data_IF_521949439024
#
_entry.id   IF_521949439024
#
_cell.length_a   1.000
_cell.length_b   1.000
_cell.length_c   1.000
_cell.angle_alpha   90.00
_cell.angle_beta   90.00
_cell.angle_gamma   90.00
#
_symmetry.space_group_name_H-M   'P 1'
#
loop_
_entity.id
_entity.type
_entity.pdbx_description
1 polymer ?
#
# COMPACT_ATOMS: atom_id res chain seq x y z
N UNK A 1 -16.16 -23.18 20.03
CA UNK A 1 -17.45 -23.14 19.39
C UNK A 1 -17.95 -24.10 19.09
N UNK A 2 -17.70 -25.08 18.55
CA UNK A 2 -18.50 -26.67 18.74
C UNK A 2 -18.87 -27.22 19.92
N UNK A 3 -17.62 -27.07 20.79
CA UNK A 3 -17.30 -27.76 21.77
C UNK A 3 -18.33 -27.55 22.58
N UNK A 4 -18.40 -25.83 22.95
CA UNK A 4 -19.13 -25.17 24.34
C UNK A 4 -20.49 -25.68 24.19
N UNK A 5 -21.24 -25.15 23.14
CA UNK A 5 -22.56 -25.78 22.83
C UNK A 5 -22.91 -27.33 22.98
N UNK A 6 -21.79 -27.77 22.29
CA UNK A 6 -22.30 -29.80 22.54
C UNK A 6 -21.84 -30.13 23.49
N UNK A 7 -21.29 -29.82 24.61
CA UNK A 7 -20.97 -29.53 26.21
C UNK A 7 -22.58 -29.04 27.00
N UNK A 8 -22.74 -28.08 26.46
CA UNK A 8 -24.10 -27.43 27.22
C UNK A 8 -25.10 -28.15 26.96
N UNK A 9 -25.54 -28.64 25.95
CA UNK A 9 -26.47 -29.46 25.83
C UNK A 9 -26.54 -30.71 26.19
N UNK A 10 -25.13 -31.74 26.26
CA UNK A 10 -24.93 -32.82 27.09
C UNK A 10 -25.58 -32.73 28.28
N UNK A 11 -24.97 -31.38 29.69
CA UNK A 11 -25.49 -31.03 30.89
C UNK A 11 -26.85 -30.96 30.89
N UNK A 12 -27.73 -30.51 29.69
CA UNK A 12 -28.88 -30.13 29.99
C UNK A 12 -29.46 -31.61 29.41
N UNK A 13 -29.38 -32.83 28.82
CA UNK A 13 -30.16 -34.08 28.84
C UNK A 13 -29.54 -34.93 30.05
N UNK A 14 -28.65 -34.38 30.49
CA UNK A 14 -28.03 -35.44 32.28
C UNK A 14 -29.67 -34.87 32.67
N UNK A 15 -29.15 -33.74 33.01
CA UNK A 15 -30.79 -33.62 33.90
C UNK A 15 -31.58 -33.75 33.82
N UNK A 16 -32.39 -33.72 32.72
CA UNK A 16 -33.82 -34.68 32.06
C UNK A 16 -34.30 -36.05 32.70
N UNK A 17 -32.85 -36.92 32.19
CA UNK A 17 -32.44 -38.59 32.68
C UNK A 17 -32.52 -38.56 34.76
N UNK A 18 -31.83 -37.59 34.89
CA UNK A 18 -31.92 -37.96 36.56
C UNK A 18 -32.86 -37.48 37.42
N UNK A 19 -33.76 -35.74 36.68
CA UNK A 19 -34.45 -35.69 38.01
C UNK A 19 -35.40 -36.32 38.44
N UNK A 20 -36.46 -37.10 37.42
CA UNK A 20 -37.86 -38.10 37.95
C UNK A 20 -37.23 -39.32 38.92
N UNK A 21 -35.90 -39.78 39.24
CA UNK A 21 -35.78 -40.99 39.88
C UNK A 21 -35.10 -40.69 41.52
N UNK A 22 -35.47 -39.38 41.51
CA UNK A 22 -34.50 -38.59 42.87
C UNK A 22 -35.66 -38.77 44.24
N UNK A 23 -37.00 -39.36 44.10
CA UNK A 23 -38.26 -39.28 44.98
C UNK A 23 -37.99 -40.11 45.50
N UNK A 24 -37.22 -41.00 46.22
CA UNK A 24 -37.39 -42.75 46.68
C UNK A 24 -35.78 -42.68 47.82
N UNK A 25 -34.83 -42.04 48.51
CA UNK A 25 -33.74 -42.13 48.89
C UNK A 25 -33.99 -40.72 50.36
N UNK A 26 -33.91 -41.76 51.57
CA UNK A 26 -33.98 -40.64 52.64
C UNK A 26 -32.36 -40.20 53.35
N UNK A 27 -31.79 -39.45 52.34
CA UNK A 27 -30.45 -38.45 52.56
C UNK A 27 -31.23 -37.10 51.53
N UNK A 28 -32.44 -36.73 52.10
CA UNK A 28 -33.29 -35.71 51.46
C UNK A 28 -32.84 -34.13 51.12
N UNK A 29 -31.97 -33.95 52.24
CA UNK A 29 -31.64 -32.57 52.77
C UNK A 29 -30.39 -32.17 51.41
N UNK A 30 -29.75 -33.47 51.52
CA UNK A 30 -28.27 -33.28 50.39
C UNK A 30 -28.71 -33.49 49.09
N UNK A 31 -29.42 -34.19 48.84
CA UNK A 31 -30.18 -34.00 47.70
C UNK A 31 -30.76 -32.74 47.02
N UNK A 32 -31.56 -32.60 47.86
CA UNK A 32 -32.58 -31.29 47.71
C UNK A 32 -31.90 -30.16 47.08
N UNK A 33 -30.78 -29.80 48.16
CA UNK A 33 -29.98 -28.33 48.22
C UNK A 33 -29.36 -28.35 47.09
N UNK A 34 -28.52 -29.56 46.48
CA UNK A 34 -28.05 -30.24 45.14
C UNK A 34 -28.94 -29.89 44.13
N UNK A 35 -30.12 -30.35 43.98
CA UNK A 35 -31.48 -30.05 43.26
C UNK A 35 -31.47 -28.75 43.11
N UNK A 36 -31.92 -27.93 44.01
CA UNK A 36 -32.06 -26.26 43.94
C UNK A 36 -30.74 -25.66 43.40
N UNK A 37 -29.44 -26.10 44.15
CA UNK A 37 -27.91 -25.15 43.43
C UNK A 37 -28.10 -25.75 42.04
N UNK A 38 -28.15 -26.68 41.46
CA UNK A 38 -28.40 -27.26 39.86
C UNK A 38 -29.13 -26.41 39.14
N UNK A 39 -30.66 -25.79 39.73
CA UNK A 39 -31.61 -25.45 39.51
C UNK A 39 -31.27 -23.69 38.99
N UNK A 40 -30.25 -23.21 39.95
CA UNK A 40 -30.03 -21.67 40.15
C UNK A 40 -28.74 -21.47 39.29
N UNK A 41 -27.96 -22.53 39.07
CA UNK A 41 -26.60 -23.18 38.13
C UNK A 41 -27.09 -22.39 36.69
N UNK A 42 -28.42 -23.26 36.42
CA UNK A 42 -28.84 -23.25 35.08
C UNK A 42 -29.31 -22.46 34.61
N UNK A 43 -30.12 -21.33 35.78
CA UNK A 43 -30.34 -20.09 35.15
C UNK A 43 -29.39 -19.14 35.01
N UNK A 44 -28.42 -19.47 36.16
CA UNK A 44 -27.57 -18.60 35.48
C UNK A 44 -26.89 -18.75 34.34
N UNK A 45 -26.54 -19.92 34.01
CA UNK A 45 -25.62 -20.60 32.71
C UNK A 45 -26.63 -19.98 31.40
N UNK A 46 -27.75 -20.17 31.27
CA UNK A 46 -29.22 -19.49 30.63
C UNK A 46 -28.94 -17.79 30.82
N UNK A 47 -28.70 -17.21 31.37
CA UNK A 47 -28.72 -15.94 31.65
C UNK A 47 -27.55 -15.12 31.13
N UNK A 48 -26.63 -16.17 31.19
CA UNK A 48 -24.75 -15.48 30.43
C UNK A 48 -24.79 -16.01 28.94
N UNK A 49 -25.45 -16.80 28.98
CA UNK A 49 -25.51 -17.61 27.38
C UNK A 49 -26.87 -16.57 26.63
N UNK A 50 -27.65 -16.09 27.06
CA UNK A 50 -28.49 -14.99 26.26
C UNK A 50 -28.01 -14.00 26.04
N UNK A 51 -26.68 -13.44 27.33
CA UNK A 51 -26.11 -12.41 27.26
C UNK A 51 -24.96 -12.46 26.30
N UNK A 52 -24.03 -13.55 26.18
CA UNK A 52 -22.94 -14.23 25.19
C UNK A 52 -24.27 -13.78 24.23
N UNK A 53 -25.34 -14.38 23.52
CA UNK A 53 -25.90 -14.04 22.41
C UNK A 53 -26.37 -12.72 22.03
N UNK A 54 -26.72 -11.91 23.21
CA UNK A 54 -27.17 -10.62 22.60
C UNK A 54 -25.64 -9.95 22.23
N UNK A 55 -24.59 -10.02 23.23
CA UNK A 55 -23.07 -9.38 22.60
C UNK A 55 -22.68 -9.29 21.13
N UNK A 56 -22.90 -10.83 20.84
CA UNK A 56 -22.40 -11.88 19.71
C UNK A 56 -23.02 -10.94 18.71
N UNK A 57 -24.20 -10.14 18.46
CA UNK A 57 -25.60 -9.88 17.46
C UNK A 57 -24.89 -8.61 17.41
N UNK A 58 -24.74 -7.40 18.82
CA UNK A 58 -24.23 -6.72 18.95
C UNK A 58 -22.77 -6.41 17.70
N UNK A 59 -21.77 -7.19 18.18
CA UNK A 59 -20.86 -7.45 17.60
C UNK A 59 -20.63 -7.23 16.06
N UNK A 60 -21.87 -8.87 15.87
CA UNK A 60 -21.80 -8.54 14.10
C UNK A 60 -22.44 -7.34 13.59
N UNK A 61 -23.37 -6.70 13.91
CA UNK A 61 -24.19 -5.26 13.08
C UNK A 61 -22.47 -4.75 13.54
N UNK A 62 -21.76 -4.35 14.63
CA UNK A 62 -20.89 -3.38 14.70
C UNK A 62 -19.73 -4.04 13.13
N UNK A 63 -19.65 -5.08 12.87
CA UNK A 63 -18.65 -5.75 11.77
C UNK A 63 -19.25 -5.42 10.61
N UNK A 64 -20.37 -5.24 10.45
CA UNK A 64 -21.54 -5.31 9.15
C UNK A 64 -21.46 -3.78 8.88
N UNK A 65 -21.58 -2.80 9.80
CA UNK A 65 -21.50 -1.22 9.89
C UNK A 65 -20.17 -0.72 9.18
N UNK A 66 -18.52 -1.60 9.65
CA UNK A 66 -17.50 -1.43 9.46
C UNK A 66 -17.49 -1.73 8.31
N UNK A 67 -17.76 -2.94 7.83
CA UNK A 67 -17.65 -2.86 6.08
C UNK A 67 -18.15 -2.20 5.16
N UNK A 68 -19.64 -1.70 5.44
CA UNK A 68 -20.05 -0.82 5.10
C UNK A 68 -19.05 0.51 4.49
N UNK A 69 -19.11 0.86 5.56
CA UNK A 69 -18.38 2.46 5.66
C UNK A 69 -16.84 2.45 4.94
N UNK A 70 -15.83 1.27 5.27
CA UNK A 70 -14.73 0.74 4.69
C UNK A 70 -14.93 0.63 3.25
N UNK A 71 -15.94 -0.14 2.78
CA UNK A 71 -16.17 0.02 1.62
C UNK A 71 -16.96 1.16 0.92
N UNK A 72 -17.42 2.06 1.44
CA UNK A 72 -18.24 3.50 0.46
C UNK A 72 -16.74 4.50 0.80
N UNK A 73 -15.91 4.62 1.94
CA UNK A 73 -14.68 4.81 1.49
C UNK A 73 -13.91 4.56 0.15
N UNK A 74 -13.74 3.54 -0.11
CA UNK A 74 -12.71 3.20 -0.61
C UNK A 74 -13.75 3.33 -2.25
N UNK A 75 -14.91 3.00 -2.62
CA UNK A 75 -15.95 3.23 -3.57
C UNK A 75 -15.56 5.44 -4.06
N UNK A 76 -15.71 5.87 -2.77
CA UNK A 76 -15.65 7.92 -2.91
C UNK A 76 -13.78 7.98 -3.36
N UNK A 77 -13.18 6.83 -2.45
CA UNK A 77 -11.35 7.29 -3.10
C UNK A 77 -11.45 7.26 -4.56
N UNK A 78 -11.62 5.92 -5.23
CA UNK A 78 -12.02 5.34 -6.49
C UNK A 78 -12.64 6.44 -7.46
N UNK A 79 -13.90 7.01 -7.17
CA UNK A 79 -14.66 8.45 -7.80
C UNK A 79 -13.77 9.34 -7.78
N UNK A 80 -12.84 9.76 -6.63
CA UNK A 80 -12.09 10.62 -6.53
C UNK A 80 -10.69 10.67 -7.65
N UNK A 81 -10.22 9.47 -7.65
CA UNK A 81 -9.31 9.04 -8.28
C UNK A 81 -9.65 8.98 -9.82
N UNK A 82 -11.21 8.86 -10.59
CA UNK A 82 -11.28 9.00 -11.65
C UNK A 82 -11.58 10.01 -12.33
N UNK A 83 -12.21 10.94 -11.19
CA UNK A 83 -12.48 12.17 -11.51
C UNK A 83 -11.22 13.12 -11.75
N UNK A 84 -9.88 13.09 -11.01
CA UNK A 84 -8.62 13.46 -10.93
C UNK A 84 -8.03 12.96 -12.38
N UNK A 85 -8.08 11.77 -12.45
CA UNK A 85 -7.63 11.10 -14.27
C UNK A 85 -8.36 11.50 -15.26
N UNK A 86 -9.58 12.45 -14.90
CA UNK A 86 -10.41 12.66 -16.22
C UNK A 86 -11.23 11.16 -17.05
N UNK A 87 -11.53 10.17 -16.52
CA UNK A 87 -11.88 9.01 -16.59
C UNK A 87 -13.20 9.19 -16.83
N UNK A 88 -13.86 8.50 -18.61
CA UNK A 88 -14.73 8.74 -19.38
C UNK A 88 -16.17 8.47 -18.29
N UNK A 89 -16.14 7.68 -17.43
CA UNK A 89 -17.09 7.36 -16.78
C UNK A 89 -18.00 8.13 -15.13
N UNK A 90 -16.93 9.34 -14.97
CA UNK A 90 -16.97 10.36 -14.03
C UNK A 90 -16.25 11.21 -14.49
N UNK A 91 -17.77 12.46 -14.93
CA UNK A 91 -17.62 14.28 -15.01
C UNK A 91 -18.10 15.10 -13.93
N UNK A 92 -17.67 16.10 -14.16
CA UNK A 92 -17.82 16.87 -12.79
C UNK A 92 -18.95 17.14 -12.55
N UNK A 93 -20.36 16.73 -13.66
CA UNK A 93 -21.46 16.85 -13.12
C UNK A 93 -22.43 15.90 -12.73
N UNK A 94 -21.53 14.21 -13.14
CA UNK A 94 -22.38 12.93 -12.05
C UNK A 94 -21.59 13.01 -10.99
N UNK A 95 -20.45 13.48 -10.71
CA UNK A 95 -19.67 12.82 -9.60
C UNK A 95 -20.62 13.13 -7.74
N UNK A 96 -21.70 14.12 -8.13
CA UNK A 96 -22.18 14.62 -6.80
C UNK A 96 -23.46 13.45 -6.48
N UNK A 97 -23.91 13.23 -7.80
CA UNK A 97 -24.94 12.21 -8.00
C UNK A 97 -24.53 10.83 -7.39
N UNK A 98 -23.02 10.46 -7.79
CA UNK A 98 -22.72 9.31 -7.54
C UNK A 98 -21.91 9.27 -6.44
N UNK A 99 -21.33 9.90 -5.77
CA UNK A 99 -21.69 10.71 -4.53
C UNK A 99 -22.86 10.03 -3.63
N UNK A 100 -23.93 10.94 -3.94
CA UNK A 100 -24.93 10.76 -3.45
C UNK A 100 -25.57 9.15 -3.47
N UNK A 101 -25.72 8.70 -4.11
CA UNK A 101 -26.13 7.16 -4.28
C UNK A 101 -25.35 6.21 -3.56
N UNK A 102 -23.46 6.27 -3.71
CA UNK A 102 -23.09 5.81 -2.50
C UNK A 102 -23.31 5.84 -1.10
N UNK A 103 -23.58 7.09 -0.82
CA UNK A 103 -23.46 7.70 0.77
C UNK A 103 -25.20 7.02 1.22
N UNK A 104 -26.53 6.61 0.06
CA UNK A 104 -27.56 5.74 0.34
C UNK A 104 -27.56 4.44 0.26
N UNK A 105 -26.48 3.62 0.42
CA UNK A 105 -26.34 2.27 0.32
C UNK A 105 -26.54 1.71 1.71
N UNK A 106 -27.48 0.93 1.88
CA UNK A 106 -27.73 0.01 2.83
C UNK A 106 -27.44 -1.50 3.20
N UNK A 107 -27.36 -1.96 4.08
CA UNK A 107 -27.21 -3.81 3.84
C UNK A 107 -28.16 -4.30 4.02
N UNK A 108 -28.05 -5.09 2.72
CA UNK A 108 -29.24 -6.18 2.61
C UNK A 108 -28.74 -7.42 2.81
N UNK A 109 -29.41 -8.45 3.33
CA UNK A 109 -29.52 -9.97 3.43
C UNK A 109 -29.32 -10.14 1.78
N UNK A 110 -28.05 -10.97 1.23
CA UNK A 110 -27.69 -11.13 0.28
C UNK A 110 -28.79 -12.74 -0.59
N UNK A 111 -29.39 -13.10 0.08
CA UNK A 111 -30.03 -14.38 -0.12
C UNK A 111 -32.11 -13.72 -0.21
N UNK A 112 -32.30 -12.62 -0.09
CA UNK A 112 -33.46 -11.99 -0.32
C UNK A 112 -33.30 -11.62 -1.60
N UNK A 113 -32.42 -11.17 -2.13
CA UNK A 113 -31.95 -10.59 -3.50
C UNK A 113 -31.85 -11.55 -4.67
N UNK A 114 -30.50 -12.91 -4.24
CA UNK A 114 -30.61 -13.70 -4.90
C UNK A 114 -30.91 -14.86 -5.26
N UNK A 115 -31.88 -14.99 -3.90
CA UNK A 115 -33.18 -16.13 -3.68
C UNK A 115 -32.38 -17.31 -3.95
N UNK A 116 -32.73 -18.73 -4.74
CA UNK A 116 -32.56 -19.99 -5.04
C UNK A 116 -31.00 -19.66 -5.50
N UNK A 117 -29.97 -18.71 -5.73
CA UNK A 117 -28.88 -18.76 -6.54
C UNK A 117 -27.71 -18.11 -5.38
N UNK A 118 -28.23 -18.07 -4.03
CA UNK A 118 -27.59 -17.51 -2.63
C UNK A 118 -26.48 -18.50 -2.26
N UNK A 119 -27.22 -19.72 -2.58
CA UNK A 119 -26.05 -21.06 -2.14
C UNK A 119 -25.20 -21.02 -3.04
N UNK A 120 -25.39 -21.10 -4.84
CA UNK A 120 -24.15 -21.15 -5.82
C UNK A 120 -23.11 -20.15 -5.44
N UNK A 121 -23.68 -18.88 -5.46
CA UNK A 121 -22.86 -17.70 -5.70
C UNK A 121 -21.91 -17.66 -4.30
N UNK A 122 -22.42 -17.74 -3.33
CA UNK A 122 -21.51 -18.07 -1.69
C UNK A 122 -20.77 -19.69 -2.13
N UNK A 123 -20.85 -20.53 -2.78
CA UNK A 123 -20.23 -21.29 -2.79
C UNK A 123 -18.86 -20.89 -4.27
N UNK A 124 -19.06 -20.55 -4.90
CA UNK A 124 -18.28 -19.98 -5.89
C UNK A 124 -17.21 -19.07 -5.55
N UNK A 125 -17.88 -17.91 -4.80
CA UNK A 125 -16.97 -16.88 -4.03
C UNK A 125 -16.07 -17.58 -2.85
N UNK A 126 -16.32 -18.67 -2.13
CA UNK A 126 -16.14 -19.24 -1.11
C UNK A 126 -14.99 -20.10 -1.87
N UNK A 127 -14.89 -20.78 -2.45
CA UNK A 127 -13.91 -21.76 -3.58
C UNK A 127 -13.05 -20.59 -4.43
N UNK A 128 -13.23 -19.33 -4.67
CA UNK A 128 -12.44 -18.60 -5.00
C UNK A 128 -11.34 -17.96 -4.00
N UNK A 129 -12.04 -17.74 -2.82
CA UNK A 129 -11.87 -17.10 -1.75
C UNK A 129 -10.30 -18.48 -1.30
N UNK A 130 -11.08 -19.22 -1.60
CA UNK A 130 -9.79 -20.21 -1.06
C UNK A 130 -8.57 -20.55 -1.79
N UNK A 131 -8.84 -20.03 -3.25
CA UNK A 131 -8.01 -20.91 -4.17
C UNK A 131 -7.48 -19.26 -4.62
N UNK A 132 -6.00 -18.76 -3.93
CA UNK A 132 -5.26 -17.98 -4.29
C UNK A 132 -4.92 -17.61 -5.64
N UNK A 133 -4.37 -18.86 -6.35
CA UNK A 133 -3.54 -19.58 -7.34
C UNK A 133 -4.91 -19.11 -8.52
N UNK A 134 -5.91 -19.48 -8.47
CA UNK A 134 -6.98 -19.61 -9.24
C UNK A 134 -7.54 -18.14 -9.59
N UNK A 135 -7.51 -16.88 -8.34
CA UNK A 135 -7.12 -15.34 -8.80
C UNK A 135 -6.15 -15.17 -9.13
N UNK A 136 -5.08 -15.69 -8.99
CA UNK A 136 -3.93 -15.16 -9.76
C UNK A 136 -3.64 -15.57 -11.08
N UNK A 137 -4.08 -16.30 -11.37
CA UNK A 137 -4.16 -16.80 -13.12
C UNK A 137 -5.54 -16.10 -13.29
N UNK A 138 -6.75 -15.81 -13.04
CA UNK A 138 -7.69 -15.04 -13.31
C UNK A 138 -7.56 -13.53 -14.01
N UNK A 139 -6.52 -13.43 -12.97
CA UNK A 139 -5.96 -11.46 -13.20
C UNK A 139 -4.83 -11.74 -13.93
N UNK A 140 -4.14 -12.55 -14.15
CA UNK A 140 -3.19 -12.50 -15.34
C UNK A 140 -3.97 -12.55 -16.84
N UNK A 141 -4.60 -13.46 -16.73
CA UNK A 141 -5.28 -13.69 -18.05
C UNK A 141 -6.54 -12.47 -18.47
N UNK A 142 -7.36 -12.03 -17.30
CA UNK A 142 -7.72 -11.22 -17.56
C UNK A 142 -6.50 -9.69 -18.39
N UNK A 143 -5.38 -9.63 -17.74
CA UNK A 143 -4.77 -8.25 -17.65
C UNK A 143 -3.80 -8.80 -19.10
N UNK A 144 -3.90 -9.91 -20.02
CA UNK A 144 -3.56 -9.56 -21.29
C UNK A 144 -5.14 -9.86 -22.55
N UNK A 145 -6.63 -10.01 -21.84
CA UNK A 145 -7.32 -9.31 -22.92
C UNK A 145 -7.65 -7.70 -22.56
N UNK A 146 -8.20 -7.46 -23.67
CA UNK A 146 -8.72 -6.18 -23.71
C UNK A 146 -9.74 -5.35 -23.74
N UNK A 147 -10.73 -6.97 -23.76
CA UNK A 147 -12.39 -6.81 -23.48
C UNK A 147 -12.56 -5.92 -21.99
N UNK A 148 -12.21 -6.90 -20.81
CA UNK A 148 -12.53 -5.98 -19.56
C UNK A 148 -11.25 -5.58 -19.25
N UNK A 149 -11.78 -4.06 -19.03
CA UNK A 149 -10.90 -2.98 -17.89
C UNK A 149 -10.04 -3.64 -16.84
N UNK A 150 -8.70 -4.30 -16.94
CA UNK A 150 -8.22 -4.85 -15.47
C UNK A 150 -8.36 -3.98 -14.43
N UNK A 151 -8.89 -2.95 -14.66
CA UNK A 151 -8.10 -1.93 -13.02
C UNK A 151 -9.74 -2.31 -12.24
N UNK A 152 -11.09 -2.08 -12.97
CA UNK A 152 -12.14 -2.58 -12.35
C UNK A 152 -12.62 -4.04 -11.88
N UNK A 153 -12.28 -5.26 -12.77
CA UNK A 153 -11.32 -6.45 -12.34
C UNK A 153 -11.27 -6.92 -10.91
N UNK A 154 -10.13 -5.76 -10.67
CA UNK A 154 -9.25 -5.92 -9.20
C UNK A 154 -9.39 -5.08 -8.30
N UNK A 155 -10.30 -4.56 -8.94
CA UNK A 155 -11.23 -3.31 -7.74
C UNK A 155 -12.28 -4.10 -6.99
N UNK A 156 -12.92 -4.46 -8.06
CA UNK A 156 -14.11 -5.95 -7.96
C UNK A 156 -13.70 -6.97 -7.15
N UNK A 157 -12.56 -7.41 -7.40
CA UNK A 157 -11.83 -8.98 -6.59
C UNK A 157 -11.48 -8.00 -5.28
N UNK A 158 -10.73 -7.12 -5.26
CA UNK A 158 -10.06 -6.72 -3.64
C UNK A 158 -11.32 -6.09 -3.07
N UNK A 159 -12.34 -5.56 -3.28
CA UNK A 159 -13.81 -5.12 -2.97
C UNK A 159 -14.57 -6.45 -1.80
N UNK A 160 -14.97 -7.27 -3.30
CA UNK A 160 -16.18 -8.42 -3.17
C UNK A 160 -15.20 -9.65 -2.15
N UNK A 161 -14.00 -10.37 -2.79
CA UNK A 161 -13.30 -10.89 -2.03
C UNK A 161 -12.57 -11.23 -1.31
N UNK A 162 -12.08 -10.04 -0.88
CA UNK A 162 -11.28 -9.69 0.13
C UNK A 162 -11.32 -7.96 1.36
N UNK A 163 -12.96 -8.13 1.22
CA UNK A 163 -13.36 -7.04 1.86
C UNK A 163 -12.79 -5.70 2.14
N UNK A 164 -11.97 -5.33 1.32
CA UNK A 164 -11.07 -3.62 1.67
C UNK A 164 -9.95 -4.33 2.24
N UNK A 165 -9.74 -5.36 2.87
CA UNK A 165 -8.29 -5.61 3.36
C UNK A 165 -8.68 -5.26 4.92
N UNK A 166 -10.22 -5.40 5.66
CA UNK A 166 -10.06 -4.69 6.72
C UNK A 166 -9.70 -5.53 8.04
N UNK A 167 -10.11 -7.06 7.29
CA UNK A 167 -9.94 -8.20 8.58
C UNK A 167 -8.18 -8.93 8.22
N UNK A 168 -7.88 -9.51 9.39
CA UNK A 168 -6.40 -9.95 9.12
C UNK A 168 -6.54 -11.43 8.23
N UNK A 169 -7.61 -11.71 8.02
CA UNK A 169 -8.35 -12.91 7.55
C UNK A 169 -7.77 -12.64 5.77
N UNK A 170 -8.06 -11.46 5.54
CA UNK A 170 -8.17 -10.87 3.99
C UNK A 170 -6.78 -10.17 3.73
N UNK A 171 -6.37 -9.86 4.45
CA UNK A 171 -4.92 -9.07 4.51
C UNK A 171 -3.95 -10.58 4.09
N UNK A 172 -4.25 -11.60 4.46
CA UNK A 172 -3.71 -12.93 4.72
C UNK A 172 -4.27 -13.38 3.06
N UNK A 173 -5.30 -13.71 2.69
CA UNK A 173 -5.66 -13.91 1.64
C UNK A 173 -4.89 -13.09 0.60
N UNK A 174 -4.90 -11.53 0.80
CA UNK A 174 -4.40 -10.59 -0.81
C UNK A 174 -3.14 -11.34 -0.80
N UNK A 175 -1.95 -11.49 0.60
CA UNK A 175 -0.89 -11.71 0.63
C UNK A 175 -0.77 -12.81 -0.36
N UNK A 176 -0.89 -14.14 -0.37
CA UNK A 176 -1.35 -15.28 -0.71
C UNK A 176 -1.37 -14.97 -1.80
N UNK A 177 -2.63 -14.20 -2.71
CA UNK A 177 -3.01 -13.81 -3.75
C UNK A 177 -1.48 -13.32 -4.93
N UNK A 178 -1.36 -12.11 -4.21
CA UNK A 178 -0.05 -11.42 -4.74
C UNK A 178 1.55 -12.55 -4.82
N UNK A 179 1.84 -13.34 -3.82
CA UNK A 179 2.70 -14.32 -3.55
C UNK A 179 2.31 -15.50 -4.78
N UNK A 180 1.34 -16.13 -5.57
CA UNK A 180 0.45 -16.51 -6.55
C UNK A 180 1.26 -15.74 -7.70
N UNK A 181 0.87 -14.17 -7.76
CA UNK A 181 0.98 -13.72 -8.80
C UNK A 181 2.45 -13.03 -9.06
N UNK A 182 3.33 -13.47 -8.18
CA UNK A 182 4.44 -13.25 -8.50
C UNK A 182 5.35 -14.36 -9.66
N UNK A 183 4.35 -15.49 -8.91
CA UNK A 183 4.69 -16.59 -9.82
C UNK A 183 4.36 -16.51 -11.01
N UNK A 184 3.60 -16.77 -11.50
CA UNK A 184 2.59 -16.58 -12.24
C UNK A 184 2.99 -15.48 -13.22
N UNK A 185 2.76 -13.98 -13.06
CA UNK A 185 3.65 -12.99 -13.72
C UNK A 185 5.10 -12.33 -13.93
N UNK A 186 5.42 -12.12 -12.81
CA UNK A 186 7.04 -11.45 -12.66
C UNK A 186 7.78 -12.70 -13.21
N UNK A 187 7.89 -13.63 -12.33
CA UNK A 187 8.90 -14.93 -13.12
C UNK A 187 8.49 -15.63 -14.27
N UNK A 188 7.28 -15.59 -14.74
CA UNK A 188 7.50 -15.77 -16.16
C UNK A 188 7.84 -14.67 -17.51
N UNK A 189 7.64 -13.54 -17.07
CA UNK A 189 8.09 -12.35 -18.00
C UNK A 189 9.50 -12.21 -17.84
N UNK A 190 10.21 -11.99 -19.13
CA UNK A 190 11.62 -11.35 -19.13
C UNK A 190 12.14 -10.52 -18.53
N UNK A 191 11.64 -9.25 -18.28
CA UNK A 191 12.08 -8.55 -17.41
C UNK A 191 11.01 -8.20 -15.94
N UNK A 192 10.90 -8.51 -15.42
CA UNK A 192 10.16 -8.34 -14.00
C UNK A 192 10.18 -6.87 -13.31
N UNK A 193 11.35 -6.02 -13.53
CA UNK A 193 11.61 -5.31 -13.10
C UNK A 193 10.52 -3.95 -14.12
N UNK A 194 10.73 -4.04 -15.15
CA UNK A 194 9.64 -3.91 -16.19
C UNK A 194 8.39 -3.50 -15.49
N UNK A 195 7.69 -4.47 -15.24
CA UNK A 195 6.56 -5.10 -14.77
C UNK A 195 6.45 -3.96 -13.58
N UNK A 196 6.90 -4.16 -12.70
CA UNK A 196 6.62 -3.30 -11.25
C UNK A 196 6.97 -1.85 -11.40
N UNK A 197 7.92 -1.09 -12.52
CA UNK A 197 8.29 -0.22 -12.89
C UNK A 197 6.74 0.76 -13.72
N UNK A 198 6.43 -0.10 -14.30
CA UNK A 198 4.90 -0.01 -15.25
C UNK A 198 3.75 0.26 -14.71
N UNK A 199 3.30 -0.02 -13.44
CA UNK A 199 2.26 -0.56 -12.80
C UNK A 199 1.17 -1.19 -13.37
N UNK A 200 1.22 -1.45 -14.50
CA UNK A 200 0.23 -1.89 -15.88
C UNK A 200 -0.68 -3.21 -15.29
N UNK A 201 0.21 -3.96 -14.91
CA UNK A 201 -0.10 -5.44 -14.34
C UNK A 201 -0.73 -5.47 -13.01
N UNK A 202 -1.47 -6.94 -13.34
CA UNK A 202 -2.29 -7.39 -11.84
C UNK A 202 -1.79 -7.13 -10.63
N UNK A 203 -0.27 -7.85 -10.78
CA UNK A 203 0.35 -7.95 -9.75
C UNK A 203 0.65 -6.32 -9.19
N UNK A 204 1.44 -5.24 -9.50
CA UNK A 204 1.46 -4.04 -9.06
C UNK A 204 0.45 -3.20 -8.65
N UNK A 205 -0.45 -3.30 -9.80
CA UNK A 205 -2.16 -2.57 -9.26
C UNK A 205 -2.70 -3.46 -8.09
N UNK A 206 -2.63 -4.79 -7.87
CA UNK A 206 -3.55 -5.11 -6.18
C UNK A 206 -2.14 -4.69 -5.24
N UNK A 207 -1.00 -4.74 -5.57
CA UNK A 207 -0.34 -4.84 -4.29
C UNK A 207 -0.57 -3.00 -3.81
N UNK A 208 -0.98 -2.17 -4.88
CA UNK A 208 -1.08 -0.64 -4.78
C UNK A 208 -2.22 -0.43 -3.58
N UNK A 209 -3.00 -1.46 -4.22
CA UNK A 209 -4.55 -1.31 -3.24
C UNK A 209 -4.20 -2.24 -1.83
N UNK A 210 -3.37 -3.18 -1.80
CA UNK A 210 -2.91 -3.60 -0.32
C UNK A 210 -2.63 -2.65 0.29
N UNK A 211 -1.21 -1.93 -0.05
CA UNK A 211 -0.28 -1.18 0.22
C UNK A 211 -1.24 0.58 1.29
N UNK A 212 -2.11 0.63 0.25
CA UNK A 212 -2.72 2.09 0.78
C UNK A 212 -4.10 1.48 1.74
N UNK A 213 -4.23 0.20 1.79
CA UNK A 213 -5.26 -0.47 2.22
C UNK A 213 -4.41 -0.34 4.06
N UNK A 214 -3.61 -1.02 4.04
CA UNK A 214 -2.34 -0.91 5.26
C UNK A 214 -2.97 0.40 6.02
N UNK A 215 -3.09 0.53 7.39
CA UNK A 215 -2.82 1.03 8.34
C UNK A 215 -1.22 1.62 8.89
N UNK A 216 -0.65 0.06 9.22
CA UNK A 216 0.42 0.22 9.51
C UNK A 216 1.62 1.14 8.36
N UNK A 217 0.84 1.03 7.27
CA UNK A 217 1.50 1.44 5.94
C UNK A 217 1.48 3.06 6.30
N UNK A 218 0.76 3.68 6.52
CA UNK A 218 -0.20 4.85 6.89
C UNK A 218 1.38 5.83 7.94
N UNK A 219 0.86 5.02 9.24
CA UNK A 219 1.82 5.04 9.98
C UNK A 219 3.05 5.16 9.67
N UNK A 220 4.23 4.08 9.07
CA UNK A 220 5.42 4.03 8.37
C UNK A 220 5.67 5.09 7.30
N UNK A 221 4.29 5.81 6.84
CA UNK A 221 5.01 6.65 5.87
C UNK A 221 4.93 8.32 6.40
N UNK A 222 3.92 8.33 7.39
CA UNK A 222 4.19 9.62 7.70
C UNK A 222 4.95 9.85 8.90
N UNK A 223 5.57 8.91 9.60
CA UNK A 223 6.81 8.92 10.93
C UNK A 223 7.99 8.67 9.59
N UNK A 224 8.12 8.21 8.20
CA UNK A 224 8.94 8.40 7.19
C UNK A 224 9.19 9.34 6.84
N UNK A 225 8.26 10.20 6.64
CA UNK A 225 7.82 11.64 5.37
C UNK A 225 7.07 13.26 5.54
N UNK A 226 6.74 12.90 6.98
CA UNK A 226 5.73 14.06 7.36
C UNK A 226 6.38 15.68 7.16
N UNK A 227 7.87 15.25 8.21
CA UNK A 227 8.53 16.36 8.84
C UNK A 227 9.10 16.73 7.55
N UNK A 228 10.09 15.98 6.19
CA UNK A 228 10.52 16.10 5.27
C UNK A 228 9.96 16.77 4.00
N UNK A 229 8.46 16.45 3.94
CA UNK A 229 7.68 16.99 3.28
C UNK A 229 7.12 18.27 3.44
N UNK A 230 6.71 18.53 4.86
CA UNK A 230 6.88 20.07 5.48
C UNK A 230 7.75 20.92 5.17
N UNK A 231 9.15 20.10 5.39
CA UNK A 231 10.32 21.10 5.43
C UNK A 231 10.15 21.41 3.92
N UNK A 232 9.24 20.87 2.86
CA UNK A 232 9.18 21.46 1.29
C UNK A 232 8.16 22.27 1.02
N UNK A 233 7.20 21.85 1.75
CA UNK A 233 6.26 22.93 1.79
C UNK A 233 6.52 24.11 2.25
N UNK A 234 7.27 24.26 3.17
CA UNK A 234 7.27 25.27 4.22
C UNK A 234 8.93 26.47 3.07
N UNK A 235 9.21 26.25 2.11
CA UNK A 235 10.16 26.47 1.41
C UNK A 235 10.16 26.39 -0.43
N UNK A 236 8.05 26.93 -0.24
CA UNK A 236 8.12 26.61 -1.64
C UNK A 236 7.63 28.19 -2.49
N UNK A 237 8.82 28.62 -2.15
CA UNK A 237 8.95 29.90 -2.83
C UNK A 237 9.50 30.38 -4.35
N UNK A 238 10.27 28.92 -4.38
CA UNK A 238 11.32 28.68 -5.85
C UNK A 238 11.48 26.98 -5.90
N UNK A 239 11.15 27.19 -7.38
CA UNK A 239 11.07 25.65 -8.77
C UNK A 239 12.56 25.61 -8.02
N UNK A 240 13.16 24.08 -7.96
CA UNK A 240 13.75 23.16 -7.77
C UNK A 240 14.14 22.72 -9.16
N UNK A 241 14.44 23.68 -9.99
CA UNK A 241 14.57 23.44 -11.23
C UNK A 241 16.16 23.32 -11.73
N UNK A 242 16.80 22.03 -11.99
CA UNK A 242 18.03 22.02 -12.45
C UNK A 242 18.10 21.84 -13.50
N UNK A 243 17.54 22.11 -14.43
CA UNK A 243 17.57 22.38 -16.55
C UNK A 243 18.23 23.80 -16.37
N UNK A 244 19.38 24.11 -16.65
CA UNK A 244 19.60 25.74 -17.17
C UNK A 244 18.83 26.69 -18.16
N UNK A 245 18.20 25.64 -19.12
CA UNK A 245 17.24 26.45 -20.45
C UNK A 245 16.28 26.70 -19.58
N UNK A 246 15.87 26.27 -18.79
CA UNK A 246 14.02 25.87 -18.57
C UNK A 246 14.19 26.83 -16.31
N UNK A 247 15.01 26.57 -15.62
CA UNK A 247 15.21 27.22 -14.75
C UNK A 247 15.00 28.78 -14.98
N UNK A 248 15.69 29.60 -15.80
CA UNK A 248 15.88 31.20 -15.56
C UNK A 248 14.15 31.22 -16.16
N UNK A 249 13.61 30.38 -17.03
CA UNK A 249 11.88 30.95 -17.42
C UNK A 249 10.76 30.62 -16.44
N UNK A 250 11.13 30.03 -15.09
CA UNK A 250 10.10 29.97 -13.79
C UNK A 250 10.11 31.26 -13.00
N UNK A 251 11.18 32.56 -13.60
CA UNK A 251 10.95 33.57 -13.15
C UNK A 251 10.45 34.61 -14.00
N UNK A 252 9.37 35.60 -13.38
CA UNK A 252 8.98 36.62 -14.34
C UNK A 252 9.68 37.20 -15.09
N UNK A 253 9.51 38.41 -15.93
CA UNK A 253 10.58 39.02 -17.10
C UNK A 253 11.70 39.83 -16.44
N UNK A 254 11.19 40.61 -15.30
CA UNK A 254 11.64 41.17 -14.48
C UNK A 254 12.57 40.88 -13.72
N UNK A 255 12.02 39.82 -13.03
CA UNK A 255 13.20 39.14 -11.72
C UNK A 255 14.28 38.46 -12.37
N UNK A 256 13.88 37.75 -13.67
CA UNK A 256 15.24 37.22 -14.92
C UNK A 256 15.65 37.99 -15.33
N UNK A 257 15.88 39.13 -15.40
CA UNK A 257 16.87 40.41 -15.67
C UNK A 257 17.51 40.65 -14.82
N UNK A 258 16.44 40.72 -13.46
CA UNK A 258 17.42 41.11 -12.15
C UNK A 258 18.19 39.89 -11.90
N UNK A 259 18.00 39.04 -11.97
CA UNK A 259 18.94 37.80 -11.48
C UNK A 259 19.92 37.09 -12.14
N UNK A 260 19.33 36.82 -13.65
CA UNK A 260 20.57 36.52 -14.35
C UNK A 260 21.09 37.49 -15.26
N UNK A 261 20.46 38.97 -15.72
CA UNK A 261 20.75 39.64 -16.94
C UNK A 261 20.04 39.81 -18.26
N UNK A 262 20.14 40.83 -18.69
CA UNK A 262 19.29 40.95 -19.95
C UNK A 262 19.80 40.03 -21.25
N UNK A 263 20.96 40.20 -21.05
CA UNK A 263 21.70 39.57 -22.79
C UNK A 263 21.91 37.86 -22.48
N UNK A 264 20.84 36.99 -22.71
CA UNK A 264 21.10 35.29 -22.44
C UNK A 264 22.15 35.00 -23.29
N UNK A 265 23.23 35.67 -24.38
CA UNK A 265 24.27 35.05 -24.64
C UNK A 265 25.20 35.42 -23.67
N UNK A 266 25.70 36.48 -23.05
CA UNK A 266 26.56 36.80 -22.30
C UNK A 266 26.99 35.64 -21.39
N UNK A 267 28.64 35.78 -21.83
CA UNK A 267 29.31 34.98 -20.48
C UNK A 267 28.43 35.59 -18.54
N UNK A 268 28.36 36.32 -18.73
CA UNK A 268 27.73 36.38 -17.07
C UNK A 268 26.58 36.25 -16.85
N UNK A 269 25.55 36.15 -17.79
CA UNK A 269 24.27 35.52 -17.60
C UNK A 269 24.72 33.98 -17.40
N UNK A 270 25.53 33.33 -18.14
CA UNK A 270 25.78 31.97 -17.97
C UNK A 270 26.34 31.73 -16.20
N UNK A 271 27.61 33.00 -16.26
CA UNK A 271 28.00 32.40 -14.80
C UNK A 271 26.54 32.43 -13.72
N UNK A 272 25.77 33.42 -13.78
CA UNK A 272 24.69 33.58 -13.04
C UNK A 272 23.78 32.38 -12.81
N UNK A 273 23.72 32.01 -14.10
CA UNK A 273 22.68 30.66 -14.30
C UNK A 273 23.13 29.61 -13.71
N UNK A 274 24.62 29.61 -13.54
CA UNK A 274 25.07 28.22 -13.24
C UNK A 274 25.48 28.59 -11.85
N UNK A 275 25.77 29.57 -10.82
CA UNK A 275 25.36 30.13 -9.72
C UNK A 275 24.11 29.60 -8.98
N UNK A 276 23.50 29.75 -9.79
CA UNK A 276 21.63 29.51 -9.04
C UNK A 276 21.60 27.85 -9.36
N UNK A 277 22.15 27.54 -10.78
CA UNK A 277 22.15 25.82 -10.63
C UNK A 277 22.76 25.37 -9.67
N UNK A 278 24.16 25.95 -8.62
CA UNK A 278 24.54 25.64 -7.67
C UNK A 278 23.71 25.17 -6.62
N UNK A 279 23.00 26.20 -6.44
CA UNK A 279 22.51 26.67 -5.01
C UNK A 279 21.06 25.46 -4.76
N UNK A 280 20.46 25.58 -6.19
CA UNK A 280 19.57 24.74 -6.20
C UNK A 280 19.66 23.15 -6.23
N UNK A 281 20.72 22.85 -6.60
CA UNK A 281 21.63 21.24 -6.57
C UNK A 281 21.99 21.63 -4.98
N UNK A 282 22.33 22.31 -4.26
CA UNK A 282 22.61 22.33 -2.94
C UNK A 282 21.03 21.83 -1.94
N UNK A 283 20.62 22.56 -2.28
CA UNK A 283 19.08 23.04 -1.46
C UNK A 283 18.29 21.57 -2.15
N UNK A 284 18.18 20.77 -2.61
CA UNK A 284 17.68 19.16 -3.45
C UNK A 284 18.41 18.13 -3.17
N UNK A 285 20.10 18.04 -2.18
CA UNK A 285 20.92 17.54 -2.01
C UNK A 285 20.30 17.48 -0.45
N UNK A 286 20.18 18.27 -0.19
CA UNK A 286 19.78 18.64 1.69
C UNK A 286 18.35 18.05 2.27
N UNK A 287 17.26 18.37 0.69
CA UNK A 287 15.81 17.88 1.01
C UNK A 287 16.26 16.53 0.66
N UNK A 288 16.66 16.02 -0.23
CA UNK A 288 16.99 14.34 -0.46
C UNK A 288 17.42 13.56 0.59
N UNK A 289 18.45 14.44 1.34
CA UNK A 289 18.97 13.62 2.54
C UNK A 289 18.06 13.56 3.86
N UNK A 290 17.14 14.65 4.06
CA UNK A 290 16.61 14.69 5.29
C UNK A 290 15.33 13.86 4.96
N UNK A 291 14.56 13.39 3.53
CA UNK A 291 13.86 12.68 3.23
C UNK A 291 14.45 11.11 3.37
N UNK A 292 15.99 10.85 3.10
CA UNK A 292 16.31 9.35 3.72
C UNK A 292 16.32 9.25 4.49
N UNK A 293 16.84 10.14 5.32
CA UNK A 293 17.38 10.20 6.80
C UNK A 293 15.86 10.09 7.67
N UNK A 294 14.39 10.31 7.68
CA UNK A 294 13.22 10.27 7.97
C UNK A 294 12.73 8.37 7.65
N UNK A 295 13.17 7.96 6.36
CA UNK A 295 13.02 6.82 6.35
C UNK A 295 13.82 5.89 6.58
N UNK A 296 14.93 6.05 6.78
CA UNK A 296 15.85 5.28 7.95
C UNK A 296 15.55 5.47 9.23
N UNK A 297 15.39 6.43 9.49
CA UNK A 297 14.41 6.60 11.06
C UNK A 297 13.19 5.64 11.38
N UNK A 298 12.65 5.74 10.56
CA UNK A 298 11.21 4.89 10.46
C UNK A 298 11.46 3.52 10.24
N UNK A 299 12.06 3.25 9.53
CA UNK A 299 12.30 1.68 8.85
C UNK A 299 11.89 0.36 10.04
N UNK A 300 12.56 0.77 11.28
CA UNK A 300 11.86 -0.75 12.59
C UNK A 300 10.15 -0.08 12.51
N UNK A 301 9.44 0.27 12.06
CA UNK A 301 8.02 0.64 11.70
C UNK A 301 7.62 0.32 10.49
N UNK A 302 8.37 -0.36 9.35
CA UNK A 302 7.93 -0.83 8.35
C UNK A 302 6.96 -2.15 8.78
N UNK A 303 5.45 -2.06 7.45
CA UNK A 303 4.69 -3.08 7.88
C UNK A 303 5.21 -4.59 7.10
N UNK A 304 5.08 -5.39 8.51
CA UNK A 304 5.11 -6.78 8.92
C UNK A 304 4.74 -7.69 7.50
N UNK A 305 3.53 -7.27 6.73
CA UNK A 305 3.39 -7.94 5.46
C UNK A 305 3.88 -7.37 4.09
N UNK A 306 3.98 -6.35 4.17
CA UNK A 306 5.09 -5.80 3.04
C UNK A 306 6.41 -6.65 3.01
N UNK A 307 7.05 -6.54 4.38
CA UNK A 307 7.99 -7.20 4.52
C UNK A 307 8.35 -8.55 4.24
N UNK A 308 7.31 -9.57 4.39
CA UNK A 308 6.92 -10.93 3.95
C UNK A 308 6.79 -10.84 2.98
N UNK A 309 5.99 -10.04 2.10
CA UNK A 309 6.07 -9.90 0.38
C UNK A 309 7.10 -9.90 -0.35
N UNK A 310 8.04 -8.74 0.32
CA UNK A 310 9.07 -8.55 -0.24
C UNK A 310 10.34 -9.73 -0.56
N UNK A 311 9.75 -10.30 1.15
CA UNK A 311 10.87 -11.39 1.17
C UNK A 311 10.67 -13.07 0.56
N UNK A 312 9.37 -13.19 -0.37
CA UNK A 312 8.90 -13.85 -1.03
C UNK A 312 9.19 -13.48 -2.55
N UNK A 313 9.16 -12.25 -2.52
CA UNK A 313 9.81 -11.48 -4.15
C UNK A 313 11.36 -12.11 -4.43
N UNK A 314 11.93 -11.68 -3.37
CA UNK A 314 13.50 -11.76 -3.56
C UNK A 314 14.02 -13.08 -3.54
N UNK A 315 13.31 -14.25 -2.95
CA UNK A 315 13.31 -15.55 -2.91
C UNK A 315 12.94 -16.26 -4.16
N UNK A 316 11.50 -15.56 -4.19
CA UNK A 316 11.53 -16.41 -6.07
C UNK A 316 12.17 -15.92 -7.23
N UNK A 317 12.74 -15.00 -6.45
CA UNK A 317 14.07 -13.83 -8.21
C UNK A 317 14.86 -14.66 -8.17
N UNK A 318 15.65 -14.94 -7.07
CA UNK A 318 17.18 -15.91 -6.98
C UNK A 318 17.23 -17.04 -6.95
N UNK A 319 16.01 -18.10 -6.20
CA UNK A 319 15.69 -19.47 -6.62
C UNK A 319 15.33 -19.91 -7.62
N UNK A 320 14.15 -19.62 -8.09
CA UNK A 320 13.29 -19.64 -9.30
C UNK A 320 13.82 -19.21 -10.44
N UNK A 321 13.87 -17.98 -10.65
CA UNK A 321 14.18 -17.35 -11.71
C UNK A 321 15.52 -17.33 -11.88
N UNK A 322 16.74 -17.50 -10.74
CA UNK A 322 18.13 -17.54 -11.08
C UNK A 322 18.54 -16.41 -11.30
N UNK A 323 18.04 -15.15 -10.51
CA UNK A 323 18.92 -13.48 -11.29
C UNK A 323 20.08 -13.46 -10.05
N UNK A 324 20.82 -12.38 -10.72
CA UNK A 324 22.20 -12.78 -9.57
C UNK A 324 21.20 -11.67 -7.76
N UNK A 325 21.98 -11.82 -6.48
CA UNK A 325 21.16 -11.12 -5.68
C UNK A 325 21.23 -9.37 -5.68
N UNK A 326 22.05 -8.80 -6.35
CA UNK A 326 21.81 -7.46 -6.72
C UNK A 326 20.86 -7.01 -7.86
N UNK A 327 20.81 -7.98 -8.98
CA UNK A 327 19.49 -7.68 -9.57
C UNK A 327 18.28 -8.33 -8.83
N UNK A 328 17.71 -9.15 -8.26
CA UNK A 328 16.95 -9.65 -7.56
C UNK A 328 16.66 -8.64 -6.36
N UNK A 329 17.87 -7.58 -5.59
CA UNK A 329 17.42 -6.83 -4.49
C UNK A 329 17.02 -4.90 -5.44
N UNK A 330 17.56 -4.98 -6.56
CA UNK A 330 17.25 -3.87 -7.40
C UNK A 330 15.68 -3.95 -7.92
N UNK A 331 14.89 -5.40 -7.80
CA UNK A 331 13.76 -5.27 -8.11
C UNK A 331 13.07 -5.29 -7.29
N UNK A 332 13.31 -6.10 -5.99
CA UNK A 332 12.63 -5.06 -4.41
C UNK A 332 12.63 -3.80 -4.01
N UNK A 333 13.39 -3.36 -4.53
CA UNK A 333 13.75 -1.88 -4.51
C UNK A 333 12.81 -1.09 -5.12
N UNK A 334 12.82 -1.29 -6.22
CA UNK A 334 11.64 -0.57 -7.48
C UNK A 334 10.16 -1.03 -6.54
N UNK A 335 9.64 -1.98 -6.08
CA UNK A 335 8.86 -2.25 -5.71
C UNK A 335 8.36 -1.24 -4.43
N UNK A 336 9.43 -1.13 -3.69
CA UNK A 336 9.15 -0.09 -2.18
C UNK A 336 9.22 1.15 -2.73
N UNK A 337 10.72 1.93 -3.31
CA UNK A 337 10.89 3.04 -3.95
C UNK A 337 9.77 3.78 -4.73
N UNK A 338 9.36 2.29 -6.01
CA UNK A 338 8.54 2.94 -6.80
C UNK A 338 7.52 3.07 -6.65
N UNK A 339 6.91 2.06 -6.17
CA UNK A 339 5.58 1.69 -6.02
C UNK A 339 4.74 2.33 -4.63
N UNK A 340 5.70 2.46 -3.68
CA UNK A 340 5.00 3.10 -2.61
C UNK A 340 5.77 4.41 -2.12
N UNK A 341 6.98 4.86 -1.75
CA UNK A 341 7.43 5.89 -1.25
C UNK A 341 7.40 6.72 -2.61
N UNK A 342 7.97 6.80 -3.32
CA UNK A 342 7.68 8.22 -4.73
C UNK A 342 6.32 8.50 -4.53
N UNK A 343 5.46 7.33 -4.56
CA UNK A 343 3.69 8.02 -4.57
C UNK A 343 3.27 8.92 -3.78
N UNK A 344 3.66 8.42 -2.43
CA UNK A 344 3.83 9.13 -1.14
C UNK A 344 4.67 10.58 -0.82
N UNK A 345 5.62 10.22 -1.55
CA UNK A 345 6.25 11.57 -1.55
C UNK A 345 5.70 12.61 -2.51
N UNK A 346 5.67 12.36 -3.98
CA UNK A 346 4.69 12.91 -4.65
C UNK A 346 3.32 13.42 -4.41
N UNK A 347 2.55 12.68 -3.95
CA UNK A 347 1.32 13.19 -3.29
C UNK A 347 0.71 12.57 -1.97
N UNK A 348 1.64 13.25 -0.79
CA UNK A 348 1.40 13.16 0.38
C UNK A 348 0.11 13.29 1.09
N UNK A 349 -0.68 14.15 -0.14
CA UNK A 349 -2.26 14.24 0.35
C UNK A 349 -3.31 12.88 0.20
N UNK A 350 -2.66 12.26 -0.65
CA UNK A 350 -3.59 10.68 -1.41
C UNK A 350 -3.19 9.92 0.02
N UNK A 351 -2.31 9.78 0.80
CA UNK A 351 -2.14 9.07 1.85
C UNK A 351 -2.64 9.51 2.79
N UNK A 352 -2.82 10.64 3.47
CA UNK A 352 -2.85 11.36 4.58
C UNK A 352 -1.65 11.16 5.50
N UNK A 353 -0.28 11.59 4.70
CA UNK A 353 0.39 11.87 5.42
C UNK A 353 0.26 14.02 5.81
N UNK A 354 0.13 14.43 5.39
CA UNK A 354 -0.70 15.34 5.42
C UNK A 354 -1.90 15.46 5.48
N UNK A 355 -2.31 16.13 6.29
CA UNK A 355 -3.75 16.88 7.00
C UNK A 355 -4.32 17.36 5.88
N UNK A 356 -4.56 18.91 6.30
CA UNK A 356 -5.33 20.45 5.49
C UNK A 356 -3.85 21.09 4.95
N UNK A 357 -2.95 20.75 4.70
CA UNK A 357 -1.63 22.09 3.83
C UNK A 357 -2.22 21.90 2.72
N UNK A 358 -2.36 22.74 2.12
CA UNK A 358 -2.62 22.89 0.68
C UNK A 358 -1.19 22.75 0.37
N UNK A 359 -0.58 22.45 -0.92
CA UNK A 359 0.70 22.00 -1.77
C UNK A 359 0.18 22.78 -2.97
N UNK A 360 1.05 24.07 -3.19
CA UNK A 360 1.58 24.93 -4.01
C UNK A 360 1.78 23.69 -5.32
N UNK A 361 1.62 24.62 -6.34
CA UNK A 361 2.15 23.70 -7.63
C UNK A 361 3.47 23.93 -7.36
N UNK A 362 4.71 24.96 -6.65
CA UNK A 362 5.71 25.04 -6.81
C UNK A 362 6.14 23.48 -5.77
N UNK A 363 5.70 23.58 -5.19
CA UNK A 363 5.87 22.50 -3.27
C UNK A 363 5.57 21.29 -4.73
N UNK A 364 4.81 20.93 -4.99
CA UNK A 364 4.57 19.60 -6.03
C UNK A 364 5.64 19.40 -6.74
N UNK A 365 6.08 20.55 -7.65
CA UNK A 365 7.46 20.41 -8.40
C UNK A 365 8.58 20.13 -7.91
N UNK A 366 8.49 20.62 -6.77
CA UNK A 366 9.76 20.29 -5.91
C UNK A 366 9.71 18.94 -5.12
N UNK A 367 8.56 18.80 -4.93
CA UNK A 367 8.62 17.21 -4.14
C UNK A 367 8.52 15.69 -5.31
N UNK A 368 8.41 16.44 -6.69
CA UNK A 368 8.40 15.49 -7.85
C UNK A 368 9.81 15.29 -7.93
N UNK A 369 10.76 16.46 -7.98
CA UNK A 369 12.26 16.56 -8.06
C UNK A 369 12.69 15.47 -6.67
N UNK A 370 12.65 15.75 -5.75
CA UNK A 370 13.03 14.72 -4.93
C UNK A 370 12.43 13.53 -4.77
N UNK A 371 11.48 12.89 -5.13
CA UNK A 371 10.85 11.84 -5.57
C UNK A 371 11.79 11.05 -6.88
N UNK A 372 12.13 11.74 -7.67
CA UNK A 372 12.65 11.29 -8.58
C UNK A 372 14.58 11.12 -8.63
N UNK A 373 15.04 12.17 -7.48
CA UNK A 373 16.39 12.01 -7.12
C UNK A 373 16.10 10.86 -6.28
N UNK A 374 15.38 10.20 -4.99
CA UNK A 374 15.13 9.30 -4.28
C UNK A 374 14.89 7.76 -4.92
N UNK A 375 14.44 7.73 -6.14
CA UNK A 375 14.27 6.82 -7.28
C UNK A 375 15.63 6.55 -7.72
N UNK A 376 16.56 6.81 -7.96
CA UNK A 376 17.79 7.60 -8.56
C UNK A 376 19.23 7.25 -7.95
N UNK A 377 19.15 7.35 -6.80
CA UNK A 377 19.98 7.44 -5.47
C UNK A 377 19.70 6.51 -5.39
N UNK A 378 21.08 5.36 -5.43
CA UNK A 378 21.43 4.24 -5.34
C UNK A 378 20.39 2.95 -4.81
N UNK A 379 19.71 2.74 -5.41
CA UNK A 379 19.23 1.31 -4.72
C UNK A 379 19.94 0.31 -4.09
N UNK A 380 20.75 0.69 -4.50
CA UNK A 380 22.01 0.02 -3.49
C UNK A 380 21.95 0.49 -1.20
N UNK A 381 21.99 1.37 -2.05
CA UNK A 381 21.69 2.44 -0.19
C UNK A 381 20.58 2.19 0.37
N UNK A 382 19.39 2.54 -0.16
CA UNK A 382 18.41 2.07 0.57
C UNK A 382 18.14 0.76 0.40
N UNK A 383 18.44 -0.17 -0.49
CA UNK A 383 18.64 -1.26 0.12
C UNK A 383 19.48 -1.86 0.97
N UNK A 384 20.32 -0.71 1.55
CA UNK A 384 20.99 -1.39 2.78
C UNK A 384 20.63 -1.17 4.03
N UNK A 385 19.72 0.05 4.04
CA UNK A 385 18.75 -0.20 5.14
C UNK A 385 17.09 -0.72 4.85
N UNK A 386 16.99 -1.35 3.90
CA UNK A 386 15.90 -2.50 4.02
C UNK A 386 16.39 -3.69 3.96
N UNK A 387 17.53 -3.51 4.26
CA UNK A 387 18.84 -4.88 4.25
C UNK A 387 18.49 -6.46 5.01
N UNK A 388 18.06 -5.38 6.25
CA UNK A 388 17.42 -6.07 7.56
C UNK A 388 15.82 -7.00 7.28
N UNK A 389 15.34 -6.48 6.03
CA UNK A 389 14.40 -6.91 6.11
C UNK A 389 14.70 -7.69 4.68
N UNK A 390 15.01 -7.82 3.95
CA UNK A 390 15.42 -8.80 3.20
C UNK A 390 16.20 -10.05 3.25
N UNK A 391 16.96 -10.17 4.76
CA UNK A 391 17.75 -11.33 4.85
C UNK A 391 17.21 -11.83 6.37
N UNK A 392 17.16 -13.22 6.65
CA UNK A 392 16.99 -13.32 8.19
C UNK A 392 18.56 -13.45 9.06
N UNK A 393 18.70 -13.10 10.32
CA UNK A 393 19.16 -12.63 10.90
C UNK A 393 20.76 -13.38 11.35
N UNK A 394 20.84 -15.03 10.79
CA UNK A 394 21.95 -15.44 10.01
C UNK A 394 22.98 -14.23 9.47
N UNK A 395 22.92 -13.97 8.25
CA UNK A 395 23.60 -12.81 7.43
C UNK A 395 24.07 -11.64 8.30
N UNK A 396 23.25 -11.06 8.83
CA UNK A 396 23.60 -9.84 9.58
C UNK A 396 24.59 -9.59 10.11
N UNK A 397 25.47 -10.68 10.84
CA UNK A 397 26.82 -10.30 11.59
C UNK A 397 27.51 -10.42 10.83
N UNK A 398 27.40 -11.03 9.18
CA UNK A 398 28.98 -11.02 8.40
C UNK A 398 28.51 -9.74 7.19
N UNK A 399 27.56 -9.33 7.15
CA UNK A 399 27.58 -7.99 6.48
C UNK A 399 27.80 -6.81 7.26
N UNK A 400 26.98 -6.75 8.64
CA UNK A 400 28.01 -5.31 9.60
C UNK A 400 29.08 -5.09 9.35
N UNK A 401 30.10 -6.30 9.74
CA UNK A 401 31.58 -6.04 9.41
C UNK A 401 32.32 -5.35 7.74
N UNK A 402 31.17 -5.52 7.09
CA UNK A 402 31.74 -4.87 5.75
C UNK A 402 31.50 -3.65 5.51
N UNK A 403 30.06 -3.10 5.88
CA UNK A 403 29.60 -1.92 5.67
C UNK A 403 30.01 -1.02 6.15
N UNK A 404 30.77 -0.65 7.61
CA UNK A 404 31.78 -0.14 8.79
C UNK A 404 32.85 0.51 8.16
N UNK A 405 33.29 0.01 7.02
CA UNK A 405 34.55 0.19 5.71
C UNK A 405 34.36 0.98 4.76
N UNK A 406 32.96 1.10 4.27
CA UNK A 406 32.91 1.94 3.30
C UNK A 406 32.10 3.22 3.65
N UNK A 407 32.21 3.94 4.99
CA UNK A 407 31.50 4.87 4.92
C UNK A 407 32.20 6.42 4.73
N UNK A 408 33.09 6.20 3.51
CA UNK A 408 34.33 7.34 3.33
C UNK A 408 33.65 8.32 1.76
N UNK A 409 32.65 7.60 0.89
CA UNK A 409 32.88 7.48 -0.51
C UNK A 409 31.64 8.03 -1.07
N UNK A 410 30.25 8.53 -0.30
CA UNK A 410 29.13 8.79 -0.28
C UNK A 410 29.16 9.94 -1.27
N UNK A 411 29.96 11.21 -0.91
CA UNK A 411 30.44 12.53 -1.27
C UNK A 411 30.60 12.63 -2.70
N UNK A 412 31.42 11.67 -3.24
CA UNK A 412 31.85 11.81 -4.68
C UNK A 412 31.03 11.13 -5.71
N UNK A 413 30.00 10.05 -5.23
CA UNK A 413 29.36 9.14 -6.06
C UNK A 413 28.43 10.20 -6.95
N UNK A 414 28.14 11.06 -5.86
CA UNK A 414 26.59 12.08 -6.20
C UNK A 414 26.90 13.16 -6.97
N UNK A 415 28.72 13.18 -7.27
CA UNK A 415 28.92 14.45 -7.67
C UNK A 415 29.40 14.01 -9.75
N UNK A 416 30.06 12.66 -9.22
CA UNK A 416 30.17 12.10 -10.92
C UNK A 416 29.09 11.58 -11.63
N UNK A 417 27.77 11.47 -10.26
CA UNK A 417 26.65 10.64 -11.22
C UNK A 417 25.74 12.00 -12.42
N UNK A 418 26.01 13.47 -11.45
CA UNK A 418 25.69 14.59 -11.67
C UNK A 418 25.84 15.06 -13.19
N UNK A 419 27.83 14.63 -13.41
CA UNK A 419 28.59 15.14 -14.36
C UNK A 419 28.37 14.39 -15.58
N UNK A 420 27.62 13.00 -15.66
CA UNK A 420 27.58 12.22 -16.40
C UNK A 420 25.95 12.61 -17.41
N UNK A 421 24.96 12.70 -15.97
CA UNK A 421 23.42 13.10 -17.17
C UNK A 421 23.58 14.11 -17.67
N UNK A 422 24.60 15.50 -17.78
CA UNK A 422 25.10 16.33 -18.56
C UNK A 422 25.36 15.49 -19.96
N UNK A 423 25.96 14.69 -19.97
CA UNK A 423 26.79 14.47 -21.47
C UNK A 423 26.18 13.74 -22.51
N UNK A 424 25.05 12.65 -22.01
CA UNK A 424 23.87 11.90 -22.77
C UNK A 424 22.82 12.83 -23.00
N UNK A 425 22.25 13.93 -22.52
CA UNK A 425 21.06 14.37 -23.20
C UNK A 425 21.70 15.48 -24.54
N UNK A 426 22.82 15.74 -24.85
CA UNK A 426 23.44 16.56 -26.36
C UNK A 426 22.97 16.07 -27.44
N UNK A 427 23.42 14.42 -27.39
CA UNK A 427 23.44 13.51 -28.39
C UNK A 427 22.33 13.00 -28.90
N UNK A 428 21.11 13.07 -28.76
CA UNK A 428 20.16 12.21 -29.29
C UNK A 428 18.91 12.66 -29.44
N UNK A 429 19.26 13.89 -30.07
CA UNK A 429 17.38 14.66 -30.46
C UNK A 429 18.06 15.62 -31.88
N UNK A 430 19.64 15.36 -32.67
CA UNK A 430 19.80 15.73 -33.87
C UNK A 430 19.78 14.22 -35.05
N UNK A 431 19.11 14.19 -35.25
CA UNK A 431 19.14 13.17 -36.62
C UNK A 431 17.92 12.50 -36.88
N UNK A 432 17.06 13.12 -37.27
CA UNK A 432 15.73 12.57 -38.28
C UNK A 432 14.84 13.69 -39.05
N UNK A 433 15.76 14.86 -39.84
CA UNK A 433 14.69 15.67 -40.95
C UNK A 433 15.40 16.14 -41.80
N UNK A 434 15.78 15.50 -43.27
CA UNK A 434 15.75 15.47 -44.37
C UNK A 434 15.67 14.20 -44.79
N UNK A 435 14.98 14.16 -45.70
CA UNK A 435 14.56 13.24 -47.42
C UNK A 435 14.06 12.24 -47.03
N UNK A 436 12.83 11.71 -47.54
CA UNK A 436 12.27 11.69 -49.26
C UNK A 436 10.53 11.43 -48.72
#
# INVERSE_FOLDING_TARGET
NIVVISVVQLYAKVGEYFLPHIRTLRCADGMWSLCERLTVERLLINSEVCCLQELHNEVSAKFLQLGLLSWNNKQHQLLLQRLVSSHTSVTQENCCMLSSQLNSTEIEEAYRKLGHHHALFGRCLSLLFSSPLSIAELLHVVGQNQEVPLEECIHAVFGLLYGNCIFSTDEKAVLETLSCLIRVQLLSHSNPRLIIRKGTAAFPRLYKLYSESLYSAKIFLTAALHDSVMLVLCQDEVFLDVDPAKSPLRFPSADRIRRFGDDPTSAQYHKRVAAHRKLIVEKLVLLAHSFIKGICDAISCFPLGLIWLVQQLNTALIEVKRLTVDEAALICTDLIVTNLLCPAIINPENIGIISDTPISHIARFNLMQIGQIIQVIDSSFIFISFHPILITEKVLKKAAFKSRLRGGVANGALWMYWRNATSTSADSYAGSQRSH
#
